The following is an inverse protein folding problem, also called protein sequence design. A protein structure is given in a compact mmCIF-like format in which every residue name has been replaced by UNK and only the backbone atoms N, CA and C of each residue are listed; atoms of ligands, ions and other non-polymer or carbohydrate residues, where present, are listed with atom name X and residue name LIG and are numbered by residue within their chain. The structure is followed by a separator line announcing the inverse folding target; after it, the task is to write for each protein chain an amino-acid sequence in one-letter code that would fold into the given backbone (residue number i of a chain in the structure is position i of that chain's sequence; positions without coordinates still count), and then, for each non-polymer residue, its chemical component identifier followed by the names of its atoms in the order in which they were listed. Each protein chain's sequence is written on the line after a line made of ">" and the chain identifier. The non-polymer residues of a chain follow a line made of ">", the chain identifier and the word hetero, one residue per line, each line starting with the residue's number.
data_IF_357562034640
#
_entry.id   IF_357562034640
#
_cell.length_a   1.000
_cell.length_b   1.000
_cell.length_c   1.000
_cell.angle_alpha   90.00
_cell.angle_beta   90.00
_cell.angle_gamma   90.00
#
_symmetry.space_group_name_H-M   'P 1'
#
loop_
_entity.id
_entity.type
_entity.pdbx_description
1 polymer ?
#
# COMPACT_ATOMS: atom_id res chain seq x y z
N UNK A 1 2.96 15.03 -21.90
CA UNK A 1 4.36 14.66 -21.54
C UNK A 1 4.72 13.53 -20.42
N UNK A 2 5.58 12.22 -20.55
CA UNK A 2 5.27 11.14 -19.63
C UNK A 2 5.91 11.31 -18.30
N UNK A 3 5.65 10.80 -17.41
CA UNK A 3 5.97 11.42 -16.25
C UNK A 3 6.44 9.54 -16.08
N UNK A 4 7.66 9.36 -15.13
CA UNK A 4 8.11 8.00 -14.71
C UNK A 4 7.64 8.02 -13.23
N UNK A 5 7.30 6.82 -12.90
CA UNK A 5 6.39 6.37 -11.21
C UNK A 5 7.18 5.42 -10.92
N UNK A 6 8.31 5.37 -9.98
CA UNK A 6 8.95 4.33 -9.64
C UNK A 6 8.50 3.68 -7.83
N UNK A 7 8.60 2.78 -7.79
CA UNK A 7 8.64 2.04 -6.09
C UNK A 7 9.82 0.92 -6.23
N UNK A 8 10.67 0.76 -5.50
CA UNK A 8 11.69 -0.45 -5.43
C UNK A 8 11.01 -1.30 -3.71
N UNK A 9 10.94 -2.63 -4.59
CA UNK A 9 10.76 -3.67 -3.99
C UNK A 9 11.58 -4.47 -2.84
N UNK A 10 12.09 -5.13 -1.74
CA UNK A 10 13.05 -5.17 -1.24
C UNK A 10 12.91 -6.24 0.07
N UNK A 11 13.17 -7.87 -0.86
CA UNK A 11 12.94 -8.42 -0.02
C UNK A 11 14.03 -9.79 0.41
N UNK A 12 14.95 -10.08 1.41
CA UNK A 12 15.97 -10.81 1.82
C UNK A 12 15.93 -11.46 2.71
N UNK A 13 16.12 -13.50 2.23
CA UNK A 13 15.98 -13.95 2.71
C UNK A 13 16.70 -14.34 4.19
N UNK A 14 18.00 -13.54 4.44
CA UNK A 14 18.77 -13.88 5.87
C UNK A 14 19.08 -14.94 6.04
N UNK A 15 19.30 -15.21 7.24
CA UNK A 15 19.52 -16.94 7.55
C UNK A 15 18.65 -17.92 7.74
N UNK A 16 16.50 -17.49 7.49
CA UNK A 16 15.36 -18.51 7.81
C UNK A 16 16.01 -19.21 6.41
N UNK A 17 15.33 -20.61 6.95
CA UNK A 17 14.90 -21.57 5.36
C UNK A 17 14.11 -21.22 4.78
N UNK A 18 13.90 -21.77 3.32
CA UNK A 18 13.01 -21.02 2.30
C UNK A 18 12.45 -22.17 1.95
N UNK A 19 13.46 -23.28 1.44
CA UNK A 19 12.29 -24.19 0.31
C UNK A 19 11.18 -25.19 1.67
N UNK A 20 11.05 -25.12 2.86
CA UNK A 20 9.76 -25.12 3.50
C UNK A 20 8.52 -24.34 3.42
N UNK A 21 9.00 -23.29 2.79
CA UNK A 21 7.74 -22.29 2.57
C UNK A 21 7.65 -21.40 3.95
N UNK A 22 8.39 -21.30 4.75
CA UNK A 22 8.20 -20.75 6.18
C UNK A 22 8.91 -19.86 6.34
N UNK A 23 9.21 -18.91 5.18
CA UNK A 23 10.13 -17.74 5.61
C UNK A 23 9.00 -16.81 5.61
N UNK A 24 9.63 -15.81 6.42
CA UNK A 24 8.86 -14.24 6.39
C UNK A 24 8.44 -13.57 5.44
N UNK A 25 7.19 -12.97 5.07
CA UNK A 25 7.19 -12.03 4.27
C UNK A 25 7.47 -10.65 4.03
N UNK A 26 7.60 -10.44 5.21
CA UNK A 26 7.98 -9.04 5.50
C UNK A 26 9.17 -8.62 4.22
N UNK A 27 9.21 -7.57 4.22
CA UNK A 27 9.50 -6.39 2.98
C UNK A 27 9.47 -5.29 3.35
N UNK A 28 10.25 -4.21 2.07
CA UNK A 28 10.44 -2.60 2.16
C UNK A 28 9.87 -2.41 0.77
N UNK A 29 8.89 -1.60 0.92
CA UNK A 29 8.61 -0.41 -0.28
C UNK A 29 9.20 0.84 -0.17
N UNK A 30 10.09 1.36 -0.98
CA UNK A 30 10.70 2.44 -1.00
C UNK A 30 10.42 3.44 -1.99
N UNK A 31 10.25 4.47 -2.01
CA UNK A 31 9.48 5.39 -2.89
C UNK A 31 10.40 6.78 -2.60
N UNK A 32 9.95 7.75 -3.22
CA UNK A 32 11.17 8.95 -3.30
C UNK A 32 10.94 9.59 -1.84
N UNK A 33 12.00 9.21 -1.00
CA UNK A 33 12.10 9.59 0.46
C UNK A 33 11.02 8.93 1.56
N UNK A 34 10.32 8.08 1.07
CA UNK A 34 9.25 7.12 1.84
C UNK A 34 9.87 5.83 1.59
N UNK A 35 10.30 5.20 3.34
CA UNK A 35 9.82 3.71 3.26
C UNK A 35 8.72 3.41 3.67
N UNK A 36 7.94 2.27 3.46
CA UNK A 36 7.43 1.71 4.02
C UNK A 36 7.36 0.28 4.25
N UNK A 37 7.01 -0.49 5.47
CA UNK A 37 7.10 -1.88 5.72
C UNK A 37 6.01 -2.87 5.07
N UNK A 38 6.07 -3.79 4.49
CA UNK A 38 5.38 -4.54 3.82
C UNK A 38 5.66 -5.98 3.77
N UNK A 39 4.24 -6.31 3.37
CA UNK A 39 4.18 -7.89 4.07
C UNK A 39 2.65 -8.03 3.24
N UNK A 40 2.95 -9.75 2.81
CA UNK A 40 1.58 -10.34 2.56
C UNK A 40 0.39 -10.21 3.47
N UNK A 41 -0.69 -9.95 3.12
CA UNK A 41 -2.15 -9.90 4.27
C UNK A 41 -2.09 -11.09 5.32
N UNK A 42 -2.24 -10.86 5.93
CA UNK A 42 -2.18 -12.33 7.01
C UNK A 42 -3.89 -12.64 7.01
N UNK A 43 -4.67 -12.21 6.21
CA UNK A 43 -5.98 -12.93 5.63
C UNK A 43 -5.47 -14.17 4.54
N UNK A 44 -4.45 -13.73 3.88
CA UNK A 44 -3.70 -14.83 2.75
C UNK A 44 -3.03 -15.61 3.28
N UNK A 45 -2.19 -15.28 4.32
CA UNK A 45 -1.00 -15.98 4.82
C UNK A 45 -0.98 -15.43 6.48
N UNK A 46 -1.10 -16.58 7.50
CA UNK A 46 -1.20 -16.12 8.74
C UNK A 46 -0.26 -15.62 9.67
N UNK A 47 0.27 -15.02 10.40
CA UNK A 47 1.54 -14.50 11.29
C UNK A 47 2.26 -16.08 11.81
N UNK A 48 3.10 -15.71 11.97
CA UNK A 48 4.32 -14.83 11.94
C UNK A 48 4.99 -15.04 10.40
N UNK A 49 4.60 -15.72 9.52
CA UNK A 49 4.96 -15.41 7.91
C UNK A 49 4.52 -14.39 7.65
N UNK A 50 3.57 -13.67 7.61
CA UNK A 50 3.01 -12.48 7.46
C UNK A 50 3.49 -11.41 8.75
N UNK A 51 3.36 -10.17 8.70
CA UNK A 51 3.35 -8.85 9.47
C UNK A 51 2.01 -8.05 9.42
N UNK A 52 0.70 -8.01 10.52
CA UNK A 52 -0.21 -7.41 11.00
C UNK A 52 0.05 -5.87 10.43
N UNK A 53 1.82 -5.50 11.00
CA UNK A 53 2.27 -3.87 11.44
C UNK A 53 2.63 -3.55 10.33
N UNK A 54 2.87 -4.41 8.73
CA UNK A 54 2.76 -4.07 7.48
C UNK A 54 1.98 -3.85 6.45
N UNK A 55 1.84 -2.54 5.70
CA UNK A 55 1.03 -2.73 4.72
C UNK A 55 1.46 -3.91 3.45
N UNK A 56 0.10 -4.64 3.37
CA UNK A 56 -0.12 -5.46 2.39
C UNK A 56 -0.32 -4.85 1.06
N UNK A 57 -0.16 -5.32 -0.36
CA UNK A 57 -0.60 -5.08 -1.69
C UNK A 57 -2.12 -5.06 -2.22
N UNK A 58 -2.72 -5.56 -1.24
CA UNK A 58 -4.47 -5.57 -1.52
C UNK A 58 -5.07 -4.74 -0.83
N UNK A 59 -4.74 -4.00 0.24
CA UNK A 59 -4.87 -3.21 1.18
C UNK A 59 -4.23 -1.46 0.48
N UNK A 60 -3.01 -1.40 0.05
CA UNK A 60 -2.63 -0.28 -0.64
C UNK A 60 -3.07 -0.47 -2.40
N UNK A 61 -3.59 -1.54 -2.92
CA UNK A 61 -4.46 -1.11 -3.78
C UNK A 61 -5.72 -0.32 -3.48
N UNK A 62 -6.29 -0.45 -2.42
CA UNK A 62 -7.34 -0.21 -2.19
C UNK A 62 -7.32 1.54 -1.98
N UNK A 63 -5.97 1.64 -1.17
CA UNK A 63 -5.69 3.14 -0.64
C UNK A 63 -5.44 4.31 -1.55
N UNK A 64 -4.73 3.47 -2.25
CA UNK A 64 -4.00 4.40 -3.86
C UNK A 64 -5.44 4.34 -4.97
N UNK A 65 -6.31 3.97 -5.10
CA UNK A 65 -7.30 3.96 -5.75
C UNK A 65 -8.65 4.79 -4.90
N UNK A 66 -8.62 5.14 -3.81
CA UNK A 66 -9.18 5.82 -2.78
C UNK A 66 -8.62 7.80 -2.77
N UNK A 67 -7.62 7.20 -2.88
CA UNK A 67 -6.17 8.16 -2.48
C UNK A 67 -6.32 9.34 -4.00
N UNK A 68 -6.54 8.62 -5.21
CA UNK A 68 -6.78 9.21 -6.44
C UNK A 68 -8.47 9.80 -7.00
N UNK A 69 -8.95 8.92 -6.15
CA UNK A 69 -10.36 9.67 -6.41
C UNK A 69 -10.52 10.86 -5.51
N UNK A 70 -10.19 10.92 -4.60
CA UNK A 70 -9.82 11.93 -3.46
C UNK A 70 -9.66 13.18 -4.21
N UNK A 71 -8.16 12.70 -4.76
CA UNK A 71 -7.42 14.17 -5.42
C UNK A 71 -8.50 14.79 -6.44
N UNK A 72 -8.56 14.01 -7.46
CA UNK A 72 -9.70 14.09 -8.72
C UNK A 72 -10.73 15.36 -7.64
N UNK A 73 -11.56 14.32 -6.80
CA UNK A 73 -12.99 15.03 -6.41
C UNK A 73 -12.66 16.40 -5.91
N UNK A 74 -11.37 16.60 -4.69
CA UNK A 74 -10.96 18.05 -4.56
C UNK A 74 -10.75 19.02 -5.34
N UNK A 75 -10.03 18.40 -6.81
CA UNK A 75 -9.82 19.53 -7.54
C UNK A 75 -10.92 19.99 -8.49
N UNK A 76 -11.86 19.12 -8.59
CA UNK A 76 -12.83 19.43 -9.17
C UNK A 76 -14.28 20.66 -8.22
N UNK A 77 -14.29 20.35 -6.89
CA UNK A 77 -14.86 20.83 -6.48
C UNK A 77 -14.26 22.35 -5.78
N UNK A 78 -12.48 22.31 -5.74
CA UNK A 78 -12.31 23.97 -5.97
C UNK A 78 -12.39 24.62 -7.95
N UNK A 79 -12.11 24.10 -8.23
CA UNK A 79 -12.71 25.07 -9.65
C UNK A 79 -13.73 25.11 -10.00
N UNK A 80 -14.91 24.68 -9.35
CA UNK A 80 -16.00 24.52 -9.48
C UNK A 80 -16.94 25.85 -8.07
N UNK A 81 -16.09 25.92 -7.20
CA UNK A 81 -15.79 27.14 -6.46
C UNK A 81 -16.31 27.18 -4.83
N UNK A 82 -16.33 25.21 -4.58
CA UNK A 82 -17.08 24.41 -3.76
C UNK A 82 -15.79 24.58 -2.39
N UNK A 83 -15.94 24.71 -0.91
CA UNK A 83 -14.50 24.44 -0.37
C UNK A 83 -15.10 23.32 0.26
N UNK A 84 -13.77 22.42 0.37
CA UNK A 84 -14.20 21.25 1.09
C UNK A 84 -13.19 21.05 1.93
N UNK A 85 -13.63 20.76 3.46
CA UNK A 85 -13.10 21.37 4.45
C UNK A 85 -12.11 20.19 5.16
N UNK A 86 -12.67 19.06 4.84
CA UNK A 86 -11.87 17.53 5.17
C UNK A 86 -12.58 16.84 4.74
N UNK A 87 -12.06 15.73 4.03
CA UNK A 87 -12.38 14.52 3.56
C UNK A 87 -12.29 12.78 4.49
N UNK A 88 -12.77 12.54 4.21
CA UNK A 88 -12.67 11.14 4.79
C UNK A 88 -13.24 10.07 4.13
N UNK A 89 -12.71 8.85 3.79
CA UNK A 89 -13.36 7.21 3.08
C UNK A 89 -12.34 5.97 3.96
N UNK A 90 -13.15 5.39 4.23
CA UNK A 90 -13.01 4.15 4.65
C UNK A 90 -13.38 3.40 4.08
N UNK A 91 -12.95 2.82 3.21
CA UNK A 91 -12.65 2.65 1.49
C UNK A 91 -12.41 0.65 2.02
N UNK A 92 -13.04 -0.16 1.51
CA UNK A 92 -12.36 -1.33 1.63
C UNK A 92 -12.74 -2.21 -0.15
N UNK A 93 -12.01 -3.30 0.08
CA UNK A 93 -12.06 -4.07 -1.63
C UNK A 93 -12.35 -5.58 -1.35
N UNK A 94 -12.92 -6.45 -1.99
CA UNK A 94 -12.76 -7.56 -1.87
C UNK A 94 -12.94 -8.19 -3.23
N UNK A 95 -11.29 -8.71 -2.86
CA UNK A 95 -10.88 -9.51 -3.50
C UNK A 95 -10.57 -11.12 -3.54
#
# INVERSE_FOLDING_TARGET
>A
MMHKHEAKIIWERKDQPFVDNKYSRAHLWEFDGVKVPASSSPAVLPVPLSSADAIDPEEALVAATSSCHMLFFLAIAAKQGFIVDHYNDQAYGVM
#
